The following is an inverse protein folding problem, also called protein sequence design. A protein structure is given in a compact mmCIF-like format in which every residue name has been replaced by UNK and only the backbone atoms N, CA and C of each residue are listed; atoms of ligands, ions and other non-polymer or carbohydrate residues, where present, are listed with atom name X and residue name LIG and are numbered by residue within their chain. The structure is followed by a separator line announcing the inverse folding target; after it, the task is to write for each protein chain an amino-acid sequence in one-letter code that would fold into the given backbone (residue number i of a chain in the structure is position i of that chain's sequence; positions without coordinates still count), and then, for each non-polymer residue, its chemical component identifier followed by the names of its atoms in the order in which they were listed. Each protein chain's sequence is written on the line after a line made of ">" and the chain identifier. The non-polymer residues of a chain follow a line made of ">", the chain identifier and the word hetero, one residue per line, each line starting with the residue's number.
data_IF_266543501160
#
_entry.id   IF_266543501160
#
_cell.length_a   1.000
_cell.length_b   1.000
_cell.length_c   1.000
_cell.angle_alpha   90.00
_cell.angle_beta   90.00
_cell.angle_gamma   90.00
#
_symmetry.space_group_name_H-M   'P 1'
#
loop_
_entity.id
_entity.type
_entity.pdbx_description
1 polymer ?
#
# COMPACT_ATOMS: atom_id res chain seq x y z
N UNK A 1 -16.08 41.35 3.26
CA UNK A 1 -15.72 40.39 4.07
C UNK A 1 -16.91 39.40 4.38
N UNK A 2 -16.44 38.11 3.88
CA UNK A 2 -17.53 36.89 3.80
C UNK A 2 -18.00 36.64 5.31
N UNK A 3 -19.12 36.35 5.67
CA UNK A 3 -19.30 36.09 7.55
C UNK A 3 -18.50 34.45 7.36
N UNK A 4 -18.00 34.56 8.70
CA UNK A 4 -17.04 33.03 9.30
C UNK A 4 -17.91 31.92 8.75
N UNK A 5 -19.32 32.27 9.28
CA UNK A 5 -20.64 31.55 9.52
C UNK A 5 -20.98 30.77 8.28
N UNK A 6 -20.68 31.74 7.14
CA UNK A 6 -20.79 31.87 5.68
C UNK A 6 -19.55 30.55 4.95
N UNK A 7 -18.42 30.79 5.43
CA UNK A 7 -17.26 29.72 5.17
C UNK A 7 -17.47 28.69 5.77
N UNK A 8 -17.71 28.36 7.11
CA UNK A 8 -18.11 27.35 7.48
C UNK A 8 -18.83 26.54 7.05
N UNK A 9 -20.42 27.15 6.25
CA UNK A 9 -21.30 26.66 6.02
C UNK A 9 -21.28 25.93 4.73
N UNK A 10 -20.34 26.86 3.72
CA UNK A 10 -19.55 26.19 2.23
C UNK A 10 -18.47 24.92 2.86
N UNK A 11 -18.44 24.69 4.08
CA UNK A 11 -17.40 23.81 4.07
C UNK A 11 -18.08 22.50 4.47
N UNK A 12 -19.12 22.79 5.20
CA UNK A 12 -19.90 21.88 5.16
C UNK A 12 -20.68 21.24 4.41
N UNK A 13 -20.87 21.51 3.49
CA UNK A 13 -21.45 21.34 1.71
C UNK A 13 -20.48 20.56 0.92
N UNK A 14 -19.11 20.78 0.95
CA UNK A 14 -18.58 19.65 0.41
C UNK A 14 -17.94 18.48 0.83
N UNK A 15 -18.86 18.08 1.24
CA UNK A 15 -19.09 16.37 1.66
C UNK A 15 -18.57 15.84 0.31
N UNK A 16 -17.51 15.62 0.04
CA UNK A 16 -16.82 14.91 -1.23
C UNK A 16 -17.82 13.26 -1.11
N UNK A 17 -18.62 13.33 -1.91
CA UNK A 17 -19.73 12.22 -2.13
C UNK A 17 -18.93 11.41 -2.64
N UNK A 18 -18.70 10.17 -2.16
CA UNK A 18 -17.80 9.16 -2.67
C UNK A 18 -18.57 8.81 -3.87
N UNK A 19 -18.33 8.64 -5.18
CA UNK A 19 -18.65 8.12 -5.91
C UNK A 19 -19.04 6.66 -6.37
N UNK A 20 -20.37 6.27 -6.51
CA UNK A 20 -20.80 4.75 -6.46
C UNK A 20 -19.98 3.60 -6.84
N UNK A 21 -19.14 4.44 -7.98
CA UNK A 21 -18.00 2.85 -8.46
C UNK A 21 -16.68 2.99 -7.83
N UNK A 22 -16.85 3.62 -6.10
CA UNK A 22 -15.05 3.80 -5.82
C UNK A 22 -15.36 2.49 -4.75
N UNK A 23 -16.42 1.99 -4.48
CA UNK A 23 -16.16 0.84 -4.06
C UNK A 23 -15.48 -0.36 -4.69
N UNK A 24 -16.73 -0.65 -6.09
CA UNK A 24 -15.67 -2.02 -6.66
C UNK A 24 -14.59 -1.05 -7.35
N UNK A 25 -14.07 -0.17 -7.51
CA UNK A 25 -12.92 0.11 -7.81
C UNK A 25 -12.01 -0.30 -7.16
N UNK A 26 -12.02 -0.16 -5.87
CA UNK A 26 -11.32 -0.08 -4.68
C UNK A 26 -10.71 -1.77 -4.21
N UNK A 27 -12.14 -2.74 -4.33
CA UNK A 27 -12.05 -3.67 -3.77
C UNK A 27 -11.38 -4.35 -5.34
N UNK A 28 -11.43 -4.37 -6.59
CA UNK A 28 -10.50 -4.42 -7.72
C UNK A 28 -9.30 -4.28 -7.40
N UNK A 29 -8.47 -3.07 -6.86
CA UNK A 29 -7.33 -2.73 -6.45
C UNK A 29 -6.56 -3.42 -5.82
N UNK A 30 -7.60 -3.16 -4.74
CA UNK A 30 -7.29 -4.67 -3.25
C UNK A 30 -6.91 -5.87 -3.87
N UNK A 31 -7.83 -6.43 -4.58
CA UNK A 31 -7.48 -8.08 -4.70
C UNK A 31 -6.66 -8.28 -6.11
N UNK A 32 -6.24 -7.01 -6.83
CA UNK A 32 -5.13 -7.56 -8.12
C UNK A 32 -3.98 -6.93 -7.70
N UNK A 33 -3.77 -6.04 -6.46
CA UNK A 33 -2.71 -5.63 -5.82
C UNK A 33 -2.00 -6.64 -5.07
N UNK A 34 -2.81 -7.26 -4.31
CA UNK A 34 -2.46 -8.85 -3.54
C UNK A 34 -1.73 -9.84 -4.43
N UNK A 35 -2.74 -9.66 -5.28
CA UNK A 35 -2.57 -10.75 -6.33
C UNK A 35 -0.96 -11.11 -7.02
N UNK A 36 -0.74 -9.54 -7.14
CA UNK A 36 0.55 -9.00 -8.23
C UNK A 36 1.65 -9.00 -7.27
N UNK A 37 1.64 -8.53 -5.76
CA UNK A 37 2.31 -8.60 -5.52
C UNK A 37 3.01 -10.24 -4.78
N UNK A 38 1.88 -11.29 -4.60
CA UNK A 38 2.05 -12.43 -4.28
C UNK A 38 2.75 -13.45 -4.86
N UNK A 39 2.20 -12.96 -7.00
CA UNK A 39 3.04 -13.80 -8.04
C UNK A 39 4.43 -13.24 -7.77
N UNK A 40 4.29 -11.69 -7.29
CA UNK A 40 6.48 -11.23 -7.75
C UNK A 40 6.68 -11.82 -6.60
N UNK A 41 6.09 -12.10 -5.65
CA UNK A 41 7.45 -13.14 -4.39
C UNK A 41 7.41 -14.68 -4.70
N UNK A 42 6.56 -15.02 -5.42
CA UNK A 42 6.58 -16.35 -5.52
C UNK A 42 7.31 -16.37 -6.81
N UNK A 43 7.39 -15.93 -7.88
CA UNK A 43 8.03 -16.01 -9.00
C UNK A 43 9.88 -15.86 -8.68
N UNK A 44 9.93 -14.56 -7.96
CA UNK A 44 11.02 -13.69 -7.32
C UNK A 44 11.72 -15.02 -6.58
N UNK A 45 11.49 -16.00 -5.60
CA UNK A 45 11.83 -17.30 -5.15
C UNK A 45 11.93 -18.16 -5.75
N UNK A 46 11.34 -18.23 -6.56
CA UNK A 46 11.28 -19.69 -7.58
C UNK A 46 12.27 -19.23 -8.10
N UNK A 47 12.96 -18.59 -9.02
CA UNK A 47 13.56 -17.88 -10.05
C UNK A 47 15.09 -17.26 -9.33
N UNK A 48 14.91 -17.00 -8.14
CA UNK A 48 15.86 -16.69 -7.14
C UNK A 48 17.75 -17.86 -7.56
N UNK A 49 16.59 -19.16 -7.10
CA UNK A 49 18.44 -20.31 -7.60
C UNK A 49 18.99 -19.94 -9.22
N UNK A 50 18.32 -19.64 -10.19
CA UNK A 50 18.47 -19.59 -11.57
C UNK A 50 19.28 -18.03 -11.51
N UNK A 51 18.97 -16.92 -11.23
CA UNK A 51 19.21 -15.52 -11.60
C UNK A 51 20.20 -15.37 -10.67
N UNK A 52 20.48 -15.73 -9.78
CA UNK A 52 21.50 -14.79 -8.53
C UNK A 52 21.00 -14.40 -7.97
N UNK A 53 21.17 -13.33 -6.94
CA UNK A 53 21.69 -12.81 -5.80
C UNK A 53 20.69 -11.28 -6.15
N UNK A 54 20.42 -10.99 -7.06
CA UNK A 54 19.79 -9.80 -7.22
C UNK A 54 18.02 -10.20 -7.48
N UNK A 55 17.80 -10.94 -7.85
CA UNK A 55 16.76 -11.66 -7.67
C UNK A 55 16.29 -12.31 -6.37
N UNK A 56 16.91 -12.24 -5.50
CA UNK A 56 16.26 -12.50 -3.90
C UNK A 56 16.14 -10.98 -3.57
N UNK A 57 17.04 -10.00 -3.46
CA UNK A 57 16.93 -8.73 -3.30
C UNK A 57 15.31 -8.05 -3.90
N UNK A 58 14.89 -8.58 -5.36
CA UNK A 58 13.27 -8.40 -5.76
C UNK A 58 12.57 -9.08 -4.75
N UNK A 59 12.40 -10.54 -4.69
CA UNK A 59 11.56 -10.92 -3.84
C UNK A 59 11.22 -10.57 -2.81
N UNK A 60 12.47 -9.96 -1.89
CA UNK A 60 12.57 -9.61 -0.57
C UNK A 60 11.76 -8.25 -0.38
N UNK A 61 11.85 -7.31 -1.74
CA UNK A 61 11.53 -6.23 -1.85
C UNK A 61 9.71 -6.66 -2.28
N UNK A 62 9.59 -7.58 -3.06
CA UNK A 62 8.16 -8.08 -3.19
C UNK A 62 7.14 -8.55 -1.87
N UNK A 63 8.01 -8.84 -1.29
CA UNK A 63 7.21 -9.16 0.56
C UNK A 63 7.17 -8.05 1.33
N UNK A 64 7.91 -7.79 1.41
CA UNK A 64 7.93 -6.06 1.90
C UNK A 64 6.65 -5.25 1.47
N UNK A 65 6.14 -5.54 0.21
CA UNK A 65 5.29 -4.51 -0.74
C UNK A 65 4.07 -5.34 -0.16
N UNK A 66 3.69 -6.80 -0.26
CA UNK A 66 2.68 -7.99 0.03
C UNK A 66 2.14 -7.22 1.38
N UNK A 67 3.50 -7.16 2.68
CA UNK A 67 3.21 -6.64 4.10
C UNK A 67 2.53 -5.31 4.13
N UNK A 68 3.18 -4.72 3.37
CA UNK A 68 2.86 -3.01 3.23
C UNK A 68 1.14 -2.86 2.72
N UNK A 69 0.26 -4.11 1.80
CA UNK A 69 -0.66 -3.80 1.29
C UNK A 69 -2.00 -3.94 2.29
N UNK A 70 -1.32 -5.01 3.62
CA UNK A 70 -2.26 -5.11 4.41
C UNK A 70 -2.90 -3.80 5.19
N UNK A 71 -1.91 -2.66 4.90
CA UNK A 71 -2.57 -1.41 5.56
C UNK A 71 -3.96 -1.18 4.49
N UNK A 72 -3.48 -1.90 3.37
CA UNK A 72 -5.25 -1.28 2.33
C UNK A 72 -6.11 -1.68 2.93
N UNK A 73 -6.18 -3.01 3.28
CA UNK A 73 -7.04 -4.45 3.84
C UNK A 73 -7.91 -3.59 4.84
N UNK A 74 -6.69 -2.93 6.29
CA UNK A 74 -7.24 -2.28 7.22
C UNK A 74 -8.05 -1.29 6.84
N UNK A 75 -7.59 -0.05 5.96
CA UNK A 75 -8.14 0.52 5.76
C UNK A 75 -9.43 0.43 4.40
N UNK A 76 -9.82 -0.60 3.63
CA UNK A 76 -11.06 -0.97 3.37
C UNK A 76 -12.24 -1.62 4.47
N UNK A 77 -11.60 -2.49 5.10
CA UNK A 77 -12.30 -2.84 6.26
C UNK A 77 -13.11 -1.49 7.23
N UNK A 78 -12.13 -0.58 7.63
CA UNK A 78 -12.70 0.77 8.19
C UNK A 78 -13.83 1.35 7.53
N UNK A 79 -13.57 1.41 6.29
CA UNK A 79 -14.29 2.44 5.11
C UNK A 79 -15.76 1.64 5.05
N UNK A 80 -15.75 0.12 4.79
CA UNK A 80 -16.57 -0.70 4.32
C UNK A 80 -17.72 -1.16 5.78
N UNK A 81 -16.95 -1.05 6.79
CA UNK A 81 -17.77 -1.27 8.45
C UNK A 81 -18.33 -0.34 8.59
N UNK A 82 -18.06 1.16 7.96
CA UNK A 82 -18.49 2.56 8.80
C UNK A 82 -18.14 2.33 10.52
N UNK A 83 -16.79 1.63 10.30
CA UNK A 83 -16.09 2.39 11.88
C UNK A 83 -16.28 3.82 12.27
N UNK A 84 -16.87 3.65 13.37
CA UNK A 84 -17.57 5.31 13.78
C UNK A 84 -16.04 5.99 14.10
N UNK A 85 -16.35 7.86 14.02
CA UNK A 85 -14.85 8.41 13.92
C UNK A 85 -13.96 8.11 14.51
N UNK A 86 -14.13 8.05 16.45
CA UNK A 86 -13.20 7.39 17.20
C UNK A 86 -12.22 6.19 16.80
N UNK A 87 -12.75 5.20 15.73
CA UNK A 87 -11.43 3.96 16.01
C UNK A 87 -10.82 4.47 14.52
N UNK A 88 -10.52 5.43 13.89
CA UNK A 88 -9.98 5.57 12.59
C UNK A 88 -8.49 5.84 13.25
N UNK A 89 -8.31 6.48 14.46
CA UNK A 89 -6.61 7.18 14.71
C UNK A 89 -5.90 5.89 15.09
N UNK A 90 -6.44 4.62 15.39
CA UNK A 90 -5.80 3.35 15.88
C UNK A 90 -5.15 2.49 14.48
N UNK A 91 -6.22 3.04 13.33
CA UNK A 91 -6.26 2.27 12.48
C UNK A 91 -4.64 3.11 11.60
N UNK A 92 -4.93 4.47 11.69
CA UNK A 92 -4.39 5.37 10.88
C UNK A 92 -2.57 5.20 11.35
N UNK A 93 -2.72 4.62 12.95
CA UNK A 93 -1.43 5.11 13.75
C UNK A 93 -0.67 3.59 13.45
N UNK A 94 -1.70 2.28 13.20
CA UNK A 94 -1.21 0.84 13.03
C UNK A 94 -0.69 1.21 11.32
N UNK A 95 -1.60 1.76 10.60
CA UNK A 95 -0.94 1.80 9.24
C UNK A 95 0.05 2.50 8.89
N UNK A 96 0.40 3.48 9.90
CA UNK A 96 1.43 4.11 9.30
C UNK A 96 2.70 3.70 10.29
N UNK A 97 2.79 2.63 11.04
CA UNK A 97 4.11 2.06 11.20
C UNK A 97 4.24 0.70 9.82
N UNK A 98 3.05 0.65 9.03
CA UNK A 98 3.15 -0.46 7.59
C UNK A 98 4.30 0.25 6.85
N UNK A 99 4.20 1.78 7.13
CA UNK A 99 5.07 2.46 6.08
C UNK A 99 6.27 1.88 5.90
N UNK A 100 6.80 1.64 7.09
CA UNK A 100 8.55 0.97 7.68
C UNK A 100 8.59 0.23 6.07
N UNK A 101 7.81 -0.67 6.16
CA UNK A 101 7.77 -2.06 4.98
C UNK A 101 7.82 -1.30 3.28
N UNK A 102 7.24 -0.42 3.02
CA UNK A 102 7.56 0.71 1.56
C UNK A 102 8.51 1.25 1.89
N UNK A 103 9.33 1.42 2.73
CA UNK A 103 10.91 2.14 3.04
C UNK A 103 11.67 0.73 2.64
N UNK A 104 11.80 -0.54 2.96
CA UNK A 104 12.05 -1.64 3.32
C UNK A 104 12.04 -2.04 1.87
N UNK A 105 11.17 -2.63 1.43
CA UNK A 105 10.91 -2.90 0.03
C UNK A 105 11.72 -2.10 -0.86
N UNK A 106 11.78 -0.49 -0.67
CA UNK A 106 12.41 0.38 -1.71
C UNK A 106 14.39 0.23 -1.56
N UNK A 107 14.51 0.14 -0.93
CA UNK A 107 16.11 -0.75 -0.06
C UNK A 107 16.42 -1.55 -1.04
N UNK A 108 15.67 -2.69 -0.92
CA UNK A 108 15.32 -4.43 -1.28
C UNK A 108 15.59 -3.91 -2.72
N UNK A 109 14.86 -2.97 -2.96
CA UNK A 109 14.40 -3.14 -4.90
C UNK A 109 15.67 -2.02 -5.57
N UNK A 110 16.55 -1.16 -4.66
CA UNK A 110 17.65 -0.81 -4.84
C UNK A 110 19.02 -1.55 -4.98
N UNK A 111 18.59 -2.23 -3.55
CA UNK A 111 19.54 -3.21 -3.51
C UNK A 111 19.71 -4.23 -4.71
N UNK A 112 18.72 -4.60 -5.24
CA UNK A 112 18.35 -5.71 -6.27
C UNK A 112 18.76 -5.27 -7.53
N UNK A 113 18.64 -4.24 -8.37
CA UNK A 113 19.20 -3.17 -9.16
C UNK A 113 20.86 -3.08 -8.92
N UNK A 114 21.55 -2.92 -8.06
CA UNK A 114 23.02 -2.85 -8.27
C UNK A 114 23.52 -4.08 -7.92
N UNK A 115 22.96 -5.39 -7.37
CA UNK A 115 23.63 -6.54 -7.63
C UNK A 115 23.49 -6.64 -8.99
N UNK A 116 22.58 -6.25 -9.61
CA UNK A 116 22.12 -6.36 -11.18
C UNK A 116 22.92 -5.65 -12.17
N UNK A 117 23.24 -4.84 -12.00
CA UNK A 117 24.38 -3.98 -12.79
C UNK A 117 25.80 -3.99 -12.42
N UNK A 118 26.55 -4.30 -11.15
CA UNK A 118 27.49 -5.14 -10.31
C UNK A 118 27.59 -6.45 -9.74
N UNK A 119 27.70 -7.22 -10.80
CA UNK A 119 27.51 -8.75 -10.49
C UNK A 119 28.39 -8.80 -9.63
N UNK A 120 28.43 -9.30 -7.99
CA UNK A 120 29.47 -9.77 -7.22
C UNK A 120 30.30 -10.87 -7.49
N UNK A 121 31.93 -10.47 -8.30
CA UNK A 121 32.52 -11.66 -9.08
C UNK A 121 32.91 -12.75 -8.20
#
# INVERSE_FOLDING_TARGET
>A
MLPLAMLLSLQAGLSAKQPAYFALVFIGLLILGGIAWLIAAVLGFARARAFGASTRWFSFAAVCLLIYHIQFILLGFVTFMGAQQNDFDSVLQFGAFLNVFVVLGAICAIMGFVRLTNPPR
#
